data_IF_269938008791
#
_entry.id   IF_269938008791
#
_cell.length_a   1.000
_cell.length_b   1.000
_cell.length_c   1.000
_cell.angle_alpha   90.00
_cell.angle_beta   90.00
_cell.angle_gamma   90.00
#
_symmetry.space_group_name_H-M   'P 1'
#
loop_
_entity.id
_entity.type
_entity.pdbx_description
1 polymer ?
#
# COMPACT_ATOMS: atom_id res chain seq x y z
N UNK A 1 -16.94 9.02 -1.20
CA UNK A 1 -17.47 8.51 -2.64
C UNK A 1 -15.87 7.76 -3.05
N UNK A 2 -14.71 8.05 -2.64
CA UNK A 2 -13.56 7.85 -3.00
C UNK A 2 -13.22 6.38 -2.45
N UNK A 3 -13.31 6.05 -1.11
CA UNK A 3 -13.05 5.06 -0.34
C UNK A 3 -13.40 3.82 -0.95
N UNK A 4 -15.03 3.69 -1.26
CA UNK A 4 -15.43 2.88 -1.83
C UNK A 4 -15.11 2.17 -3.36
N UNK A 5 -14.77 3.05 -4.11
CA UNK A 5 -13.38 2.92 -5.53
C UNK A 5 -12.16 2.22 -5.43
N UNK A 6 -11.60 2.67 -3.52
CA UNK A 6 -9.92 2.14 -3.90
C UNK A 6 -10.58 0.54 -2.57
N UNK A 7 -11.39 0.60 -2.27
CA UNK A 7 -12.19 -1.27 -1.85
C UNK A 7 -12.35 -1.97 -3.30
N UNK A 8 -13.33 -1.31 -3.68
CA UNK A 8 -13.89 -1.97 -5.29
C UNK A 8 -12.48 -2.58 -5.89
N UNK A 9 -11.65 -1.40 -6.46
CA UNK A 9 -10.46 -2.29 -7.00
C UNK A 9 -9.36 -3.03 -6.50
N UNK A 10 -9.31 -3.17 -5.05
CA UNK A 10 -8.50 -3.75 -4.23
C UNK A 10 -9.08 -5.76 -4.65
N UNK A 11 -10.33 -5.30 -4.16
CA UNK A 11 -11.07 -6.87 -3.95
C UNK A 11 -11.82 -7.61 -5.38
N UNK A 12 -11.46 -6.28 -6.29
CA UNK A 12 -11.55 -6.97 -7.73
C UNK A 12 -10.18 -7.45 -8.15
N UNK A 13 -8.73 -6.85 -7.97
CA UNK A 13 -7.95 -7.39 -8.26
C UNK A 13 -7.29 -8.79 -7.58
N UNK A 14 -7.64 -9.02 -5.86
CA UNK A 14 -7.79 -10.49 -5.08
C UNK A 14 -8.64 -10.91 -5.84
N UNK A 15 -9.95 -11.02 -6.33
CA UNK A 15 -10.30 -11.97 -6.93
C UNK A 15 -9.75 -12.45 -8.33
N UNK A 16 -8.81 -11.69 -9.35
CA UNK A 16 -8.61 -11.67 -10.11
C UNK A 16 -7.58 -12.63 -10.48
N UNK A 17 -6.30 -12.08 -8.98
CA UNK A 17 -5.04 -13.03 -8.88
C UNK A 17 -5.36 -14.00 -7.78
N UNK A 18 -6.66 -14.46 -7.52
CA UNK A 18 -7.07 -15.71 -6.98
C UNK A 18 -6.66 -15.47 -5.07
N UNK A 19 -6.52 -14.19 -4.90
CA UNK A 19 -6.04 -13.74 -3.25
C UNK A 19 -7.41 -13.55 -2.74
N UNK A 20 -7.67 -14.86 -1.87
CA UNK A 20 -8.53 -14.97 -0.91
C UNK A 20 -9.11 -14.11 -0.22
N UNK A 21 -7.85 -14.29 0.62
CA UNK A 21 -7.62 -13.32 1.99
C UNK A 21 -5.98 -12.32 2.51
N UNK A 22 -6.18 -11.10 2.70
CA UNK A 22 -4.72 -10.63 3.15
C UNK A 22 -4.82 -10.45 4.86
N UNK A 23 -3.64 -10.54 4.96
CA UNK A 23 -3.38 -10.65 6.71
C UNK A 23 -2.86 -8.32 7.08
N UNK A 24 -4.00 -8.19 6.66
CA UNK A 24 -3.65 -6.51 6.58
C UNK A 24 -4.03 -6.07 8.11
N UNK A 25 -4.65 -6.58 9.19
CA UNK A 25 -4.77 -6.38 10.22
C UNK A 25 -3.09 -6.13 11.37
N UNK A 26 -3.11 -5.00 11.95
CA UNK A 26 -1.82 -5.56 13.04
C UNK A 26 -1.45 -6.50 13.94
N UNK A 27 -2.48 -7.26 14.07
CA UNK A 27 -2.60 -8.35 14.62
C UNK A 27 -2.15 -9.95 13.36
N UNK A 28 -1.88 -9.68 12.41
CA UNK A 28 -1.89 -9.95 10.98
C UNK A 28 -3.05 -11.36 10.79
N UNK A 29 -3.78 -10.96 11.21
CA UNK A 29 -5.56 -11.60 10.94
C UNK A 29 -5.84 -11.99 9.36
N UNK A 30 -6.27 -12.83 8.94
CA UNK A 30 -6.49 -12.80 7.62
C UNK A 30 -7.64 -11.90 6.99
N UNK A 31 -8.30 -11.29 6.06
CA UNK A 31 -9.31 -10.56 5.66
C UNK A 31 -9.69 -10.93 4.04
N UNK A 32 -10.70 -10.77 4.17
CA UNK A 32 -11.53 -11.14 2.50
C UNK A 32 -11.96 -9.87 1.92
N UNK A 33 -12.24 -9.27 3.23
CA UNK A 33 -13.12 -7.47 2.80
C UNK A 33 -12.05 -6.71 2.98
N UNK A 34 -11.58 -6.53 2.54
CA UNK A 34 -10.22 -5.34 3.45
C UNK A 34 -11.02 -3.92 2.83
N UNK A 35 -11.08 -3.06 4.43
CA UNK A 35 -11.80 -1.65 3.58
C UNK A 35 -10.76 -0.56 3.83
N UNK A 36 -11.10 0.65 3.36
CA UNK A 36 -9.83 1.89 2.97
C UNK A 36 -9.28 2.35 4.08
N UNK A 37 -10.11 2.01 4.89
CA UNK A 37 -9.13 2.57 6.43
C UNK A 37 -8.23 1.49 6.65
N UNK A 38 -8.16 0.05 6.91
CA UNK A 38 -6.89 -0.56 6.60
C UNK A 38 -6.07 -0.62 5.94
N UNK A 39 -6.40 -0.11 4.63
CA UNK A 39 -5.17 0.01 3.30
C UNK A 39 -4.44 1.03 4.16
N UNK A 40 -5.13 2.06 4.62
CA UNK A 40 -4.60 3.56 4.69
C UNK A 40 -3.38 3.30 6.26
N UNK A 41 -4.04 2.51 6.98
CA UNK A 41 -3.07 1.96 8.35
C UNK A 41 -2.43 1.38 7.83
N UNK A 42 -2.02 0.21 7.00
CA UNK A 42 -0.83 -0.71 6.39
C UNK A 42 0.05 0.70 6.09
N UNK A 43 0.15 1.51 5.69
CA UNK A 43 0.86 2.00 5.11
C UNK A 43 1.00 3.74 6.04
N UNK A 44 0.87 3.38 7.51
CA UNK A 44 0.51 4.30 8.35
C UNK A 44 2.00 4.99 8.59
N UNK A 45 3.08 3.92 8.96
CA UNK A 45 4.40 4.27 9.15
C UNK A 45 5.30 4.23 7.66
N UNK A 46 4.44 4.46 6.96
CA UNK A 46 5.52 4.20 5.90
C UNK A 46 6.31 6.16 5.33
N UNK A 47 7.32 6.10 5.19
CA UNK A 47 8.08 7.20 5.23
C UNK A 47 8.76 7.65 4.24
N UNK A 48 9.24 8.73 3.03
CA UNK A 48 10.58 8.75 2.41
C UNK A 48 10.56 10.21 2.64
N UNK A 49 12.13 9.89 3.13
CA UNK A 49 12.87 11.28 3.44
C UNK A 49 13.93 11.47 2.35
N UNK A 50 13.33 13.04 2.11
CA UNK A 50 14.08 13.90 0.78
C UNK A 50 15.76 15.19 1.75
N UNK A 51 16.65 14.53 1.91
CA UNK A 51 17.49 15.79 2.07
C UNK A 51 17.84 16.36 1.01
N UNK A 52 17.64 17.87 1.92
CA UNK A 52 18.02 19.15 1.16
C UNK A 52 19.15 20.36 1.63
N UNK A 53 19.80 20.66 0.25
CA UNK A 53 21.08 21.65 0.58
C UNK A 53 20.58 22.86 -0.22
N UNK A 54 20.74 23.82 0.22
CA UNK A 54 20.16 24.93 0.00
C UNK A 54 18.96 24.58 -1.47
N UNK A 55 17.92 24.51 -1.32
CA UNK A 55 16.99 23.90 -1.71
C UNK A 55 16.73 23.19 -2.44
N UNK A 56 17.52 22.26 -2.78
CA UNK A 56 17.68 20.98 -3.72
C UNK A 56 18.07 20.03 -2.94
N UNK A 57 17.19 19.24 -3.54
CA UNK A 57 17.54 17.63 -3.21
C UNK A 57 18.78 16.99 -3.50
N UNK A 58 19.60 16.68 -2.37
CA UNK A 58 20.83 16.27 -2.67
C UNK A 58 20.86 14.51 -2.73
N UNK A 59 20.00 13.93 -1.67
CA UNK A 59 19.99 12.57 -1.55
C UNK A 59 18.06 12.58 -1.52
N UNK A 60 17.77 11.30 -1.84
CA UNK A 60 16.67 10.43 -1.12
C UNK A 60 16.68 9.32 -0.27
N UNK A 61 15.89 9.23 0.78
CA UNK A 61 16.52 7.73 1.57
C UNK A 61 14.93 7.03 0.66
N UNK A 62 15.38 6.07 0.53
CA UNK A 62 14.37 4.81 0.03
C UNK A 62 13.34 4.49 0.80
N UNK A 63 12.04 3.94 0.21
CA UNK A 63 10.96 3.52 0.65
C UNK A 63 11.09 2.36 1.47
N UNK A 64 11.34 1.85 2.37
CA UNK A 64 11.53 0.65 2.91
C UNK A 64 9.96 -0.15 2.72
N UNK A 65 9.36 -0.53 1.82
CA UNK A 65 7.69 -1.40 1.94
C UNK A 65 8.23 -2.54 2.63
N UNK A 66 7.35 -3.42 3.71
CA UNK A 66 7.06 -4.61 3.86
C UNK A 66 6.34 -5.42 2.71
N UNK A 67 6.35 -7.00 2.57
CA UNK A 67 6.14 -7.71 1.40
C UNK A 67 4.29 -7.45 1.34
N UNK A 68 3.62 -7.29 2.52
CA UNK A 68 1.93 -7.05 2.23
C UNK A 68 1.91 -5.93 1.59
N UNK A 69 2.96 -4.60 2.38
CA UNK A 69 2.61 -3.31 1.25
C UNK A 69 2.91 -3.78 -0.12
N UNK A 70 3.91 -4.02 -0.53
CA UNK A 70 3.68 -4.29 -1.91
C UNK A 70 3.32 -5.34 -2.35
N UNK A 71 2.79 -5.32 -1.28
CA UNK A 71 1.37 -6.80 -2.56
C UNK A 71 0.55 -5.34 -2.94
N UNK A 72 -0.15 -5.17 -1.62
CA UNK A 72 -1.50 -4.14 -2.11
C UNK A 72 -1.16 -3.07 -2.81
N UNK A 73 0.09 -2.42 -2.93
CA UNK A 73 0.22 -1.88 -4.23
C UNK A 73 0.23 -2.45 -5.41
N UNK A 74 0.52 -3.34 -5.53
CA UNK A 74 0.60 -4.20 -7.08
C UNK A 74 -0.94 -4.58 -7.09
N UNK A 75 -1.48 -4.89 -6.55
CA UNK A 75 -3.17 -4.98 -6.11
C UNK A 75 -3.69 -4.07 -6.92
N UNK A 76 -3.65 -2.82 -6.13
CA UNK A 76 -4.05 -1.36 -6.44
C UNK A 76 -3.51 -0.78 -7.45
N UNK A 77 -2.87 -1.59 -8.08
CA UNK A 77 -2.09 -1.70 -10.20
C UNK A 77 -1.24 -0.30 -9.61
N UNK A 78 -0.58 0.27 -8.52
CA UNK A 78 0.47 0.71 -8.15
C UNK A 78 2.02 0.40 -8.83
N UNK A 79 2.02 0.94 -9.86
CA UNK A 79 3.50 0.86 -10.37
C UNK A 79 4.31 0.74 -9.96
N UNK A 80 5.61 -0.07 -9.89
CA UNK A 80 6.55 -0.83 -9.40
C UNK A 80 7.57 0.57 -9.07
N UNK A 81 7.88 0.76 -9.88
CA UNK A 81 8.60 2.40 -10.33
C UNK A 81 8.24 3.70 -9.81
N UNK A 82 6.64 3.42 -8.94
CA UNK A 82 6.36 4.99 -8.18
C UNK A 82 7.13 4.67 -6.19
N UNK A 83 7.17 3.45 -6.12
CA UNK A 83 7.89 3.01 -4.36
C UNK A 83 9.26 2.64 -4.14
#
# INVERSE_FOLDING_TARGET
MVQALIERELRQAMAREGVEELPIYPEQRQCAHPTTEQVLRLFSLAERHHLLQHGHCVQVFDLKLAQLQRQVLTLLGVPASTF
#
